data_IF_282933905610
#
_entry.id   IF_282933905610
#
_cell.length_a   1.000
_cell.length_b   1.000
_cell.length_c   1.000
_cell.angle_alpha   90.00
_cell.angle_beta   90.00
_cell.angle_gamma   90.00
#
_symmetry.space_group_name_H-M   'P 1'
#
loop_
_entity.id
_entity.type
_entity.pdbx_description
1 polymer ?
#
# COMPACT_ATOMS: atom_id res chain seq x y z
N UNK A 1 -13.54 1.44 24.74
CA UNK A 1 -13.92 2.61 24.14
C UNK A 1 -13.96 3.11 22.94
N UNK A 2 -14.43 4.99 22.64
CA UNK A 2 -14.99 5.32 21.35
C UNK A 2 -13.70 5.07 20.45
N UNK A 3 -12.45 5.17 21.01
CA UNK A 3 -11.08 4.61 19.91
C UNK A 3 -11.28 3.35 19.76
N UNK A 4 -11.57 2.55 20.13
CA UNK A 4 -11.41 0.75 19.59
C UNK A 4 -12.88 0.74 18.56
N UNK A 5 -13.44 1.56 19.03
CA UNK A 5 -15.17 1.41 17.87
C UNK A 5 -14.43 1.95 16.69
N UNK A 6 -13.76 3.14 16.22
CA UNK A 6 -13.03 3.61 14.89
C UNK A 6 -12.26 2.72 14.87
N UNK A 7 -11.58 1.97 15.59
CA UNK A 7 -10.48 1.02 14.78
C UNK A 7 -11.01 0.24 14.70
N UNK A 8 -12.06 -0.50 15.03
CA UNK A 8 -12.14 -2.00 15.27
C UNK A 8 -13.51 -2.26 14.28
N UNK A 9 -14.68 -1.34 13.46
CA UNK A 9 -15.91 -0.87 13.08
C UNK A 9 -14.76 -1.58 11.43
N UNK A 10 -13.88 -0.86 10.73
CA UNK A 10 -13.43 -0.58 8.97
C UNK A 10 -13.35 -2.24 9.13
N UNK A 11 -12.62 -2.70 9.85
CA UNK A 11 -12.47 -4.50 10.17
C UNK A 11 -13.70 -5.12 9.70
N UNK A 12 -14.88 -4.81 9.87
CA UNK A 12 -16.11 -5.63 9.63
C UNK A 12 -16.46 -5.56 8.36
N UNK A 13 -16.21 -4.58 7.63
CA UNK A 13 -16.76 -4.33 6.11
C UNK A 13 -15.56 -5.02 5.15
N UNK A 14 -15.51 -6.11 4.35
CA UNK A 14 -14.33 -6.51 3.03
C UNK A 14 -14.03 -4.65 2.09
N UNK A 15 -14.92 -4.15 2.06
CA UNK A 15 -14.50 -2.99 1.36
C UNK A 15 -14.88 -1.88 1.80
N UNK A 16 -14.69 -1.30 3.26
CA UNK A 16 -15.39 -0.33 3.68
C UNK A 16 -14.56 1.08 3.11
N UNK A 17 -13.72 0.85 2.12
CA UNK A 17 -13.64 2.55 1.28
C UNK A 17 -13.74 2.49 -0.11
N UNK A 18 -14.85 1.33 -0.61
CA UNK A 18 -14.99 1.37 -1.80
C UNK A 18 -14.18 1.19 -2.86
N UNK A 19 -13.13 0.51 -2.62
CA UNK A 19 -11.80 0.90 -3.58
C UNK A 19 -11.78 -0.36 -5.14
N UNK A 20 -12.76 -1.03 -4.62
CA UNK A 20 -12.88 -1.92 -6.13
C UNK A 20 -13.58 -1.35 -7.33
N UNK A 21 -14.46 0.01 -7.15
CA UNK A 21 -14.72 0.95 -7.90
C UNK A 21 -13.06 1.74 -8.80
N UNK A 22 -12.17 1.47 -8.15
CA UNK A 22 -11.28 2.53 -8.49
C UNK A 22 -10.59 1.38 -9.57
N UNK A 23 -10.63 0.78 -10.20
CA UNK A 23 -10.00 -0.58 -11.33
C UNK A 23 -10.74 -1.09 -12.12
N UNK A 24 -10.58 -1.54 -12.94
CA UNK A 24 -11.08 -2.93 -13.92
C UNK A 24 -9.98 -3.54 -14.08
N UNK A 25 -10.62 -4.86 -14.77
CA UNK A 25 -9.37 -5.74 -15.19
C UNK A 25 -9.11 -5.01 -16.79
N UNK A 26 -10.23 -4.34 -17.41
CA UNK A 26 -10.24 -3.27 -18.57
C UNK A 26 -9.43 -2.38 -18.69
N UNK A 27 -9.16 -1.45 -17.19
CA UNK A 27 -8.03 -0.42 -17.11
C UNK A 27 -6.71 -0.95 -16.69
N UNK A 28 -6.35 -2.09 -16.31
CA UNK A 28 -5.42 -3.16 -15.88
C UNK A 28 -4.43 -3.33 -17.15
N UNK A 29 -4.95 -3.81 -18.58
CA UNK A 29 -4.66 -4.41 -19.76
C UNK A 29 -4.61 -2.97 -20.49
N UNK A 30 -5.50 -1.99 -20.48
CA UNK A 30 -5.07 -0.86 -21.45
C UNK A 30 -4.44 0.33 -20.96
N UNK A 31 -3.61 0.11 -19.66
CA UNK A 31 -2.50 0.29 -19.09
C UNK A 31 -1.15 -0.71 -19.06
N UNK A 32 -1.11 -1.53 -19.53
CA UNK A 32 0.15 -2.68 -20.24
C UNK A 32 0.00 -3.49 -19.41
N UNK A 33 -0.27 -3.44 -17.99
CA UNK A 33 0.02 -4.59 -16.71
C UNK A 33 0.34 -5.81 -17.03
N UNK A 34 -0.36 -6.52 -17.62
CA UNK A 34 -0.05 -7.52 -18.15
C UNK A 34 1.26 -8.16 -19.09
N UNK A 35 2.00 -7.46 -19.51
CA UNK A 35 3.17 -7.21 -20.30
C UNK A 35 4.39 -7.47 -19.03
N UNK A 36 5.07 -8.87 -19.05
CA UNK A 36 6.03 -9.01 -18.60
C UNK A 36 7.64 -9.12 -19.61
N UNK A 37 8.34 -9.80 -18.85
CA UNK A 37 10.05 -9.74 -19.72
C UNK A 37 9.61 -10.67 -20.44
N UNK A 38 11.03 -11.20 -21.23
CA UNK A 38 11.20 -12.48 -22.12
C UNK A 38 11.49 -13.96 -20.57
N UNK A 39 11.01 -14.82 -21.10
CA UNK A 39 10.91 -15.98 -20.79
C UNK A 39 12.23 -16.44 -19.98
N UNK A 40 13.57 -16.31 -20.45
CA UNK A 40 14.65 -16.39 -19.94
C UNK A 40 15.07 -15.26 -18.60
N UNK A 41 14.47 -14.08 -18.30
CA UNK A 41 14.49 -13.13 -17.57
C UNK A 41 13.52 -14.20 -16.42
N UNK A 42 13.14 -15.03 -16.87
CA UNK A 42 11.48 -15.25 -15.44
C UNK A 42 12.16 -16.09 -14.50
N UNK A 43 11.03 -15.72 -13.06
CA UNK A 43 11.80 -15.47 -12.04
C UNK A 43 10.98 -16.47 -11.82
N UNK A 44 11.45 -18.10 -10.85
CA UNK A 44 10.40 -19.44 -10.56
C UNK A 44 9.69 -19.29 -9.80
N UNK A 45 9.33 -18.02 -8.62
CA UNK A 45 8.30 -17.92 -8.04
C UNK A 45 7.22 -17.12 -8.64
N UNK A 46 7.77 -16.34 -9.88
CA UNK A 46 6.59 -15.60 -10.47
C UNK A 46 5.80 -16.94 -11.37
N UNK A 47 6.27 -18.15 -12.03
CA UNK A 47 5.69 -19.22 -12.78
C UNK A 47 4.03 -19.01 -11.90
N UNK A 48 3.31 -19.12 -11.00
CA UNK A 48 1.86 -19.30 -11.08
C UNK A 48 1.28 -18.05 -11.13
N UNK A 49 1.59 -16.45 -10.85
CA UNK A 49 0.98 -15.79 -11.27
C UNK A 49 1.04 -15.01 -13.07
N UNK A 50 2.12 -15.48 -13.58
CA UNK A 50 1.98 -15.90 -15.21
C UNK A 50 0.53 -16.57 -15.69
N UNK A 51 0.03 -15.89 -16.56
CA UNK A 51 -0.90 -16.70 -17.40
C UNK A 51 -0.48 -17.51 -18.74
N UNK A 52 1.01 -16.84 -19.23
CA UNK A 52 1.73 -17.78 -20.97
C UNK A 52 2.18 -17.08 -21.35
N UNK A 53 2.72 -17.43 -21.98
CA UNK A 53 4.09 -16.58 -23.03
C UNK A 53 3.48 -16.60 -24.18
N UNK A 54 3.92 -15.49 -25.31
CA UNK A 54 3.51 -15.13 -26.42
C UNK A 54 4.91 -14.27 -27.27
N UNK A 55 5.00 -15.20 -28.08
CA UNK A 55 6.37 -15.33 -28.31
C UNK A 55 7.70 -15.23 -28.25
N UNK A 56 7.70 -15.37 -26.65
CA UNK A 56 9.22 -15.43 -25.49
C UNK A 56 8.35 -14.61 -24.92
N UNK A 57 7.67 -13.47 -24.96
CA UNK A 57 7.70 -12.76 -23.70
C UNK A 57 6.25 -13.39 -22.86
N UNK A 58 6.61 -12.92 -22.33
CA UNK A 58 5.63 -13.48 -20.89
C UNK A 58 4.23 -12.29 -20.72
N UNK A 59 3.41 -12.74 -20.08
CA UNK A 59 1.70 -12.52 -19.74
C UNK A 59 1.49 -12.95 -18.31
N UNK A 60 1.74 -11.68 -17.60
CA UNK A 60 0.97 -12.25 -16.48
C UNK A 60 -0.58 -11.91 -16.37
N UNK A 61 -1.30 -12.86 -15.57
CA UNK A 61 -2.59 -12.90 -15.53
C UNK A 61 -3.68 -11.94 -14.67
N UNK A 62 -3.94 -11.41 -15.22
CA UNK A 62 -4.78 -10.07 -14.98
C UNK A 62 -5.98 -10.06 -13.50
N UNK A 63 -6.22 -11.40 -13.37
CA UNK A 63 -7.12 -11.74 -12.77
C UNK A 63 -6.83 -12.05 -11.60
N UNK A 64 -5.50 -12.50 -11.37
CA UNK A 64 -4.81 -12.54 -9.87
C UNK A 64 -4.25 -11.68 -9.58
N UNK A 65 -4.03 -10.49 -10.73
CA UNK A 65 -3.33 -9.11 -10.71
C UNK A 65 -4.35 -8.26 -9.78
N UNK A 66 -5.91 -8.52 -10.18
CA UNK A 66 -6.75 -7.27 -9.71
C UNK A 66 -7.30 -8.38 -8.41
N UNK A 67 -6.96 -9.31 -8.26
CA UNK A 67 -7.69 -10.31 -6.91
C UNK A 67 -6.19 -9.34 -5.77
N UNK A 68 -4.51 -9.45 -6.00
CA UNK A 68 -4.03 -9.13 -5.49
C UNK A 68 -3.99 -7.55 -5.42
N UNK A 69 -4.37 -7.05 -5.86
CA UNK A 69 -4.29 -5.32 -5.97
C UNK A 69 -5.32 -5.08 -5.05
N UNK A 70 -6.67 -5.42 -5.05
CA UNK A 70 -7.64 -5.14 -4.26
C UNK A 70 -7.19 -5.62 -2.99
N UNK A 71 -6.46 -6.57 -2.23
CA UNK A 71 -5.82 -6.74 -0.78
C UNK A 71 -4.80 -5.64 -0.68
N UNK A 72 -4.18 -5.17 -1.70
CA UNK A 72 -2.83 -4.69 -1.47
C UNK A 72 -3.62 -3.11 -0.88
N UNK A 73 -4.26 -2.26 -2.18
CA UNK A 73 -5.09 -0.84 -2.09
C UNK A 73 -6.00 -1.27 -0.52
N UNK A 74 -6.68 -2.25 -0.18
CA UNK A 74 -7.45 -2.31 1.16
C UNK A 74 -6.58 -1.98 2.71
N UNK A 75 -5.36 -2.90 2.59
CA UNK A 75 -4.47 -2.90 3.65
C UNK A 75 -3.84 -1.40 3.72
N UNK A 76 -3.13 -1.00 2.39
CA UNK A 76 -2.82 0.73 2.26
C UNK A 76 -4.01 1.79 3.14
N UNK A 77 -5.56 1.58 2.58
CA UNK A 77 -6.32 2.45 2.95
C UNK A 77 -6.62 1.89 4.91
N UNK A 78 -6.50 0.92 4.48
CA UNK A 78 -6.31 0.42 6.41
C UNK A 78 -5.51 1.09 7.44
N UNK A 79 -4.04 1.18 6.51
CA UNK A 79 -3.00 1.62 7.39
C UNK A 79 -3.04 3.27 7.39
N UNK A 80 -3.22 3.38 6.16
CA UNK A 80 -3.64 5.47 6.62
C UNK A 80 -4.90 5.93 7.68
N UNK A 81 -5.77 5.03 7.62
CA UNK A 81 -6.86 5.64 8.19
C UNK A 81 -6.47 5.28 9.45
N UNK A 82 -5.88 4.77 9.95
CA UNK A 82 -4.71 4.64 11.14
C UNK A 82 -3.74 5.04 11.83
N UNK A 83 -3.69 6.07 10.80
CA UNK A 83 -2.70 7.08 10.93
C UNK A 83 -1.10 6.50 11.08
N UNK A 84 -0.73 5.38 10.20
CA UNK A 84 0.47 4.59 10.09
C UNK A 84 0.99 5.54 8.98
N UNK A 85 2.39 5.26 9.07
CA UNK A 85 3.49 5.83 8.53
C UNK A 85 3.51 4.94 6.70
N UNK A 86 3.37 5.84 5.76
CA UNK A 86 3.76 5.13 4.30
C UNK A 86 4.69 5.21 3.90
N UNK A 87 5.66 4.28 3.83
CA UNK A 87 6.91 4.95 2.61
C UNK A 87 7.15 4.14 1.28
N UNK A 88 7.15 5.30 0.28
CA UNK A 88 7.42 4.56 -1.32
C UNK A 88 8.40 4.40 -1.71
N UNK A 89 9.17 3.29 -2.23
CA UNK A 89 10.21 2.82 -2.51
C UNK A 89 10.29 1.98 -3.56
N UNK A 90 11.58 3.12 -4.79
CA UNK A 90 11.64 2.82 -6.28
C UNK A 90 13.03 3.13 -6.22
N UNK A 91 13.86 2.26 -7.15
CA UNK A 91 15.11 2.80 -7.76
C UNK A 91 15.12 3.41 -9.26
N UNK A 92 13.60 3.17 -9.90
CA UNK A 92 13.73 3.38 -10.70
C UNK A 92 13.94 4.90 -11.14
N UNK A 93 14.91 5.71 -12.00
CA UNK A 93 15.37 6.75 -11.88
C UNK A 93 14.15 7.46 -13.23
N UNK A 94 13.77 6.84 -13.92
CA UNK A 94 12.79 7.64 -14.92
C UNK A 94 11.15 8.04 -14.35
N UNK A 95 10.82 7.49 -13.37
CA UNK A 95 10.11 7.58 -12.40
C UNK A 95 9.96 8.08 -10.66
N UNK A 96 10.87 8.38 -10.71
CA UNK A 96 11.34 9.13 -9.24
C UNK A 96 10.38 10.46 -9.07
N UNK A 97 11.00 11.30 -9.82
CA UNK A 97 10.00 12.80 -9.79
C UNK A 97 8.52 12.26 -9.39
N UNK A 98 7.57 11.38 -10.63
CA UNK A 98 6.33 10.65 -10.07
C UNK A 98 5.83 10.11 -8.80
N UNK A 99 6.91 9.34 -8.24
CA UNK A 99 6.79 9.07 -6.73
C UNK A 99 6.88 10.37 -5.71
N UNK A 100 7.76 10.69 -6.14
CA UNK A 100 8.01 12.16 -5.10
C UNK A 100 6.48 12.75 -5.16
N UNK A 101 6.21 13.83 -5.95
CA UNK A 101 5.61 14.10 -6.03
C UNK A 101 3.87 13.53 -5.95
N UNK A 102 4.03 12.24 -6.31
CA UNK A 102 2.45 11.10 -5.63
C UNK A 102 2.47 11.33 -4.22
N UNK A 103 3.83 11.17 -3.55
CA UNK A 103 3.84 10.79 -1.86
C UNK A 103 3.27 12.30 -1.26
N UNK A 104 4.81 13.21 -2.14
CA UNK A 104 3.81 14.72 -1.39
C UNK A 104 2.55 14.85 -1.32
N UNK A 105 1.46 14.44 -2.17
CA UNK A 105 -0.16 15.06 -2.49
C UNK A 105 -0.49 13.88 -1.48
N UNK A 106 0.04 12.88 -1.06
CA UNK A 106 -0.33 12.06 -0.17
C UNK A 106 0.13 11.96 1.19
N UNK A 107 0.46 13.55 1.43
CA UNK A 107 1.12 13.54 2.45
C UNK A 107 2.02 11.98 2.78
N UNK A 108 2.71 11.54 2.43
CA UNK A 108 3.15 10.32 2.82
C UNK A 108 4.97 10.33 2.27
N UNK A 109 6.19 9.90 2.65
CA UNK A 109 7.16 9.88 2.63
C UNK A 109 7.50 8.46 1.10
N UNK A 110 8.51 9.21 0.32
CA UNK A 110 8.88 8.32 -0.57
C UNK A 110 10.63 9.04 -0.26
N UNK A 111 11.07 7.02 -0.69
CA UNK A 111 12.52 7.16 -0.56
C UNK A 111 13.31 6.18 -2.13
N UNK A 112 13.14 7.47 -3.19
CA UNK A 112 13.43 6.90 -4.34
C UNK A 112 15.24 7.05 -5.05
N UNK A 113 16.32 7.40 -3.90
CA UNK A 113 17.12 7.49 -4.13
C UNK A 113 18.16 6.46 -3.52
N UNK A 114 19.48 6.15 -3.76
CA UNK A 114 20.07 5.52 -3.45
C UNK A 114 19.78 5.33 -1.53
N UNK A 115 19.67 3.76 -1.78
CA UNK A 115 19.24 3.41 -0.34
C UNK A 115 20.48 3.01 0.63
N UNK A 116 20.82 3.68 1.47
CA UNK A 116 21.98 3.29 2.55
C UNK A 116 21.78 2.37 3.65
N UNK A 117 22.91 1.85 3.36
CA UNK A 117 22.81 0.00 4.44
C UNK A 117 22.40 0.25 5.58
N UNK A 118 21.67 -0.34 6.03
CA UNK A 118 21.21 -0.16 7.55
C UNK A 118 20.52 0.71 7.84
N UNK A 119 19.34 1.65 7.28
CA UNK A 119 18.34 2.70 7.08
C UNK A 119 17.49 2.35 8.01
N UNK A 120 17.01 0.94 7.83
CA UNK A 120 16.15 0.56 8.59
C UNK A 120 16.43 -0.23 9.91
N UNK A 121 17.60 -0.71 9.68
CA UNK A 121 17.90 -1.55 10.84
C UNK A 121 18.90 -0.81 11.87
N UNK A 122 19.37 0.14 11.51
CA UNK A 122 20.37 1.04 12.46
C UNK A 122 19.62 2.43 12.44
N UNK A 123 18.39 2.59 12.52
CA UNK A 123 17.59 3.57 12.39
C UNK A 123 18.50 4.85 13.81
N UNK A 124 18.10 3.90 14.62
CA UNK A 124 18.62 5.48 16.02
C UNK A 124 19.77 5.53 15.75
N UNK A 125 20.73 4.97 15.16
CA UNK A 125 22.16 5.73 14.79
C UNK A 125 21.89 6.68 13.46
N UNK A 126 21.39 6.20 12.39
CA UNK A 126 21.39 6.98 11.64
C UNK A 126 20.61 8.36 11.24
N UNK A 127 19.02 8.15 12.04
CA UNK A 127 18.20 9.11 11.76
C UNK A 127 18.07 9.98 13.35
N UNK A 128 18.22 9.41 14.20
CA UNK A 128 18.54 9.47 15.44
C UNK A 128 17.75 8.93 16.35
N UNK A 129 18.07 8.96 17.64
CA UNK A 129 17.40 8.47 19.04
C UNK A 129 15.58 8.92 19.03
N UNK A 130 14.90 7.66 19.23
CA UNK A 130 13.04 8.11 18.82
C UNK A 130 12.74 8.12 17.85
N UNK A 131 13.61 7.92 16.55
CA UNK A 131 13.31 7.98 15.23
C UNK A 131 11.40 6.94 15.19
N UNK A 132 9.74 7.30 14.75
CA UNK A 132 9.11 6.46 14.64
C UNK A 132 9.52 5.71 12.90
N UNK A 133 9.87 4.19 13.01
CA UNK A 133 9.83 3.81 11.91
C UNK A 133 8.35 4.04 10.88
N UNK A 134 8.70 3.40 9.32
CA UNK A 134 7.33 3.20 8.77
C UNK A 134 6.54 1.89 9.08
N UNK A 135 5.32 2.40 9.18
CA UNK A 135 4.20 1.03 9.46
C UNK A 135 4.15 -0.10 7.91
N UNK A 136 4.18 0.59 6.89
CA UNK A 136 3.65 0.46 5.57
C UNK A 136 5.04 0.34 4.81
N UNK A 137 6.06 -0.21 3.98
CA UNK A 137 6.91 0.20 2.39
C UNK A 137 5.95 -0.48 1.46
N UNK A 138 5.86 1.13 0.50
CA UNK A 138 5.37 0.01 -0.74
C UNK A 138 6.42 0.08 -2.01
N UNK A 139 6.64 -0.78 -2.49
CA UNK A 139 7.56 -1.18 -3.50
C UNK A 139 6.82 -0.79 -4.88
N UNK A 140 7.07 0.39 -5.77
CA UNK A 140 6.61 0.50 -6.92
C UNK A 140 7.29 -0.06 -7.73
N UNK A 141 8.52 -0.44 -7.38
CA UNK A 141 9.60 -1.10 -8.43
C UNK A 141 10.75 -2.39 -7.12
N UNK A 142 10.51 -3.62 -7.66
CA UNK A 142 11.04 -4.11 -6.17
C UNK A 142 12.31 -4.50 -6.63
N UNK A 143 13.62 -4.38 -7.44
CA UNK A 143 14.83 -4.55 -8.08
C UNK A 143 15.57 -3.42 -7.50
N UNK A 144 16.66 -3.25 -7.65
CA UNK A 144 17.60 -1.98 -8.17
C UNK A 144 18.41 -2.09 -9.74
N UNK A 145 18.96 -0.62 -10.02
CA UNK A 145 19.49 -0.65 -10.90
C UNK A 145 20.73 -1.85 -11.26
N UNK A 146 20.59 -2.66 -10.64
CA UNK A 146 21.70 -3.81 -11.06
C UNK A 146 21.00 -5.04 -10.90
N UNK A 147 19.31 -5.38 -11.20
CA UNK A 147 18.93 -6.18 -10.99
C UNK A 147 18.45 -7.13 -10.60
N UNK A 148 19.10 -6.61 -9.09
CA UNK A 148 18.81 -7.29 -7.52
C UNK A 148 17.91 -6.99 -6.46
N UNK A 149 17.23 -7.84 -5.85
CA UNK A 149 16.32 -7.66 -4.76
C UNK A 149 16.64 -6.33 -3.91
N UNK A 150 15.50 -4.83 -4.14
CA UNK A 150 15.99 -4.45 -3.14
C UNK A 150 15.96 -4.50 -1.54
N UNK A 151 17.44 -3.85 -0.91
CA UNK A 151 17.54 -4.10 0.52
C UNK A 151 16.19 -4.01 1.16
N UNK A 152 15.87 -2.87 0.91
CA UNK A 152 14.49 -2.89 2.14
C UNK A 152 13.79 -3.83 1.78
N UNK A 153 13.24 -4.68 0.94
CA UNK A 153 12.58 -5.87 1.31
C UNK A 153 13.04 -6.60 2.55
N UNK A 154 14.28 -7.06 2.25
CA UNK A 154 14.83 -7.95 3.25
C UNK A 154 14.54 -7.12 4.51
N UNK A 155 14.77 -5.92 4.86
CA UNK A 155 15.07 -4.80 6.07
C UNK A 155 14.11 -4.87 6.73
N UNK A 156 12.67 -4.58 5.54
CA UNK A 156 11.42 -4.51 6.19
C UNK A 156 11.00 -5.98 7.03
N UNK A 157 11.19 -6.54 6.40
CA UNK A 157 11.05 -8.14 6.92
C UNK A 157 11.28 -8.58 8.22
N UNK A 158 12.99 -8.24 8.70
CA UNK A 158 13.85 -8.25 9.60
C UNK A 158 13.42 -7.60 10.61
N UNK A 159 12.22 -6.47 10.26
CA UNK A 159 12.37 -5.08 11.38
C UNK A 159 10.55 -5.37 11.37
N UNK A 160 9.82 -6.53 10.89
CA UNK A 160 8.29 -7.08 10.85
C UNK A 160 7.49 -5.89 10.25
N UNK A 161 8.06 -5.34 9.12
CA UNK A 161 7.62 -4.05 8.68
C UNK A 161 6.84 -5.05 7.39
N UNK A 162 5.54 -4.27 7.48
CA UNK A 162 4.30 -5.01 6.47
C UNK A 162 4.69 -4.31 4.87
N UNK A 163 4.94 -5.14 3.76
CA UNK A 163 5.47 -4.39 2.71
C UNK A 163 4.36 -5.22 1.46
N UNK A 164 4.04 -4.02 0.51
CA UNK A 164 3.28 -4.00 -0.55
C UNK A 164 4.14 -4.03 -1.64
N UNK A 165 4.00 -4.56 -3.07
CA UNK A 165 5.44 -4.71 -3.96
C UNK A 165 4.59 -4.90 -5.12
N UNK A 166 5.04 -4.03 -6.18
CA UNK A 166 4.70 -4.59 -7.78
C UNK A 166 5.74 -5.00 -7.98
N UNK A 167 5.06 -6.67 -8.33
CA UNK A 167 6.28 -7.68 -8.73
C UNK A 167 6.05 -7.69 -10.39
N UNK A 168 7.21 -7.38 -10.74
CA UNK A 168 7.33 -8.42 -12.29
C UNK A 168 7.75 -9.60 -12.72
N UNK A 169 7.77 -10.27 -13.73
CA UNK A 169 8.72 -11.88 -14.20
C UNK A 169 9.49 -11.51 -13.43
N UNK A 170 10.56 -10.76 -13.57
CA UNK A 170 11.78 -11.42 -13.06
C UNK A 170 12.33 -11.28 -11.66
N UNK A 171 11.11 -10.79 -10.67
CA UNK A 171 11.21 -10.06 -9.59
C UNK A 171 10.91 -11.69 -8.64
N UNK A 172 11.04 -11.52 -7.14
CA UNK A 172 11.25 -12.27 -6.28
C UNK A 172 9.88 -12.24 -5.30
N UNK A 173 9.02 -12.81 -5.59
CA UNK A 173 7.33 -12.48 -4.46
C UNK A 173 7.79 -12.97 -3.41
N UNK A 174 8.41 -13.81 -2.33
CA UNK A 174 8.29 -14.45 -1.36
C UNK A 174 9.16 -13.60 -0.19
N UNK A 175 9.56 -12.48 -0.17
CA UNK A 175 9.60 -11.65 1.42
C UNK A 175 8.43 -10.48 1.10
N UNK A 176 8.01 -10.66 -0.11
CA UNK A 176 6.56 -9.24 -0.01
C UNK A 176 5.44 -9.56 0.98
N UNK A 177 4.81 -9.32 1.71
CA UNK A 177 3.56 -9.30 2.18
C UNK A 177 2.20 -9.48 1.30
N UNK A 178 2.42 -8.20 0.39
CA UNK A 178 0.93 -8.24 -0.71
C UNK A 178 1.80 -8.21 -1.87
N UNK A 179 1.87 -9.03 -2.15
CA UNK A 179 2.67 -9.25 -4.00
C UNK A 179 1.62 -8.76 -4.91
N UNK A 180 1.72 -7.35 -5.93
CA UNK A 180 1.25 -7.24 -6.43
C UNK A 180 1.65 -7.73 -8.34
N UNK A 181 1.23 -8.96 -8.85
CA UNK A 181 1.34 -9.32 -9.88
C UNK A 181 1.77 -8.23 -11.02
N UNK A 182 2.52 -7.32 -11.30
CA UNK A 182 2.36 -6.30 -12.97
C UNK A 182 3.61 -5.89 -13.57
N UNK A 183 3.46 -5.21 -14.71
CA UNK A 183 4.42 -4.55 -15.19
C UNK A 183 4.73 -2.81 -14.22
N UNK A 184 6.25 -2.91 -13.83
CA UNK A 184 7.01 -2.24 -13.11
C UNK A 184 7.64 -1.05 -14.67
N UNK A 185 7.95 -1.38 -15.59
CA UNK A 185 9.02 -0.48 -16.79
C UNK A 185 8.00 0.18 -17.09
N UNK A 186 6.32 0.57 -17.87
CA UNK A 186 5.73 0.82 -18.30
C UNK A 186 5.08 1.95 -17.77
N UNK A 187 4.94 2.74 -18.50
CA UNK A 187 4.81 4.44 -17.84
C UNK A 187 3.06 4.75 -17.20
N UNK A 188 2.71 4.40 -18.48
CA UNK A 188 0.90 4.09 -18.25
C UNK A 188 0.74 3.34 -16.96
N UNK A 189 1.21 1.98 -16.77
CA UNK A 189 1.49 1.42 -15.36
C UNK A 189 1.66 1.75 -14.26
N UNK A 190 2.85 2.53 -14.08
CA UNK A 190 3.47 3.22 -13.05
C UNK A 190 2.55 4.57 -13.02
N UNK A 191 1.92 4.97 -13.51
CA UNK A 191 1.05 6.26 -13.59
C UNK A 191 -0.28 5.70 -12.91
N UNK A 192 -0.76 4.64 -13.61
CA UNK A 192 -2.00 3.97 -12.93
C UNK A 192 -1.68 3.14 -11.07
N UNK A 193 -0.67 2.51 -10.56
CA UNK A 193 -0.48 2.94 -9.54
C UNK A 193 -0.21 3.86 -8.69
N UNK A 194 0.80 4.92 -9.29
CA UNK A 194 0.43 6.14 -8.31
C UNK A 194 -0.94 6.36 -8.00
N UNK A 195 -1.47 7.07 -8.91
CA UNK A 195 -2.85 7.13 -8.99
C UNK A 195 -3.56 6.30 -8.04
N UNK A 196 -3.83 4.94 -8.09
CA UNK A 196 -4.86 3.94 -6.92
C UNK A 196 -4.57 4.25 -5.75
N UNK A 197 -2.98 4.06 -5.67
CA UNK A 197 -2.50 4.38 -3.95
C UNK A 197 -2.37 5.73 -3.21
N UNK A 198 -2.41 6.82 -4.66
CA UNK A 198 -3.23 8.22 -4.16
C UNK A 198 -4.16 8.43 -3.77
N UNK A 199 -5.60 7.72 -4.19
CA UNK A 199 -6.78 7.92 -4.30
C UNK A 199 -6.98 6.97 -2.83
N UNK A 200 -6.87 5.60 -2.92
CA UNK A 200 -7.00 4.88 -1.66
C UNK A 200 -6.11 5.78 -0.44
N UNK A 201 -5.12 6.08 -0.49
CA UNK A 201 -4.98 6.70 1.06
C UNK A 201 -5.52 8.22 0.98
N UNK A 202 -6.07 8.93 0.08
CA UNK A 202 -6.65 10.22 0.18
C UNK A 202 -7.95 9.41 0.84
N UNK A 203 -8.59 8.80 0.45
CA UNK A 203 -9.79 8.19 0.83
C UNK A 203 -10.33 7.91 2.22
N UNK A 204 -8.65 6.95 2.30
CA UNK A 204 -9.18 6.54 3.71
C UNK A 204 -9.04 7.97 4.94
N UNK A 205 -7.70 8.70 4.53
CA UNK A 205 -7.49 10.01 5.69
C UNK A 205 -8.42 10.68 5.72
N UNK A 206 -9.72 10.90 4.37
CA UNK A 206 -10.92 11.45 4.35
C UNK A 206 -12.20 10.91 4.86
N UNK A 207 -12.10 9.83 5.20
CA UNK A 207 -12.78 8.55 5.59
C UNK A 207 -12.74 9.09 7.10
N UNK A 208 -11.50 9.11 8.02
CA UNK A 208 -11.00 9.28 9.22
C UNK A 208 -11.35 10.31 9.47
N UNK A 209 -11.20 11.49 9.72
CA UNK A 209 -11.80 12.79 9.51
C UNK A 209 -13.09 12.89 10.00
N UNK A 210 -13.98 12.69 8.18
CA UNK A 210 -15.17 11.93 8.99
C UNK A 210 -15.65 11.68 9.62
N UNK A 211 -15.48 9.85 10.24
CA UNK A 211 -15.75 9.57 11.36
C UNK A 211 -15.51 10.22 12.73
N UNK A 212 -13.90 10.71 12.67
CA UNK A 212 -13.52 11.65 13.65
C UNK A 212 -14.62 12.74 13.94
N UNK A 213 -15.38 13.52 13.16
CA UNK A 213 -16.06 14.62 13.45
C UNK A 213 -17.55 14.08 13.89
N UNK A 214 -17.97 12.77 13.19
CA UNK A 214 -19.23 12.12 13.68
C UNK A 214 -19.42 11.78 15.10
N UNK A 215 -17.99 11.37 15.85
CA UNK A 215 -18.02 10.89 17.02
C UNK A 215 -17.94 12.24 18.20
N UNK A 216 -17.45 13.22 16.95
CA UNK A 216 -17.24 14.42 18.09
C UNK A 216 -18.57 14.85 18.26
N UNK A 217 -19.54 14.41 17.27
CA UNK A 217 -20.72 15.16 17.68
C UNK A 217 -21.58 14.52 18.21
N UNK A 218 -21.37 12.98 18.40
CA UNK A 218 -22.53 12.46 18.67
C UNK A 218 -21.69 12.71 20.76
N UNK A 219 -20.83 12.80 20.99
CA UNK A 219 -20.60 13.24 22.23
C UNK A 219 -20.74 14.52 22.80
N UNK A 220 -21.10 15.30 24.01
CA UNK A 220 -21.99 14.07 25.17
C UNK A 220 -23.56 14.82 24.97
N UNK A 221 -24.52 14.41 24.26
CA UNK A 221 -25.75 14.58 23.40
C UNK A 221 -26.42 13.10 23.87
N UNK A 222 -25.63 11.95 24.03
CA UNK A 222 -26.30 10.66 24.66
C UNK A 222 -26.11 10.45 26.43
N UNK A 223 -25.35 11.48 27.31
CA UNK A 223 -25.53 10.44 28.54
C UNK A 223 -26.41 11.67 29.36
N UNK A 224 -26.71 12.12 28.80
CA UNK A 224 -28.69 13.18 29.84
C UNK A 224 -29.45 12.81 29.54
N UNK A 225 -29.80 11.44 29.29
CA UNK A 225 -31.05 10.83 28.80
C UNK A 225 -31.05 9.61 29.82
N UNK A 226 -30.88 9.62 30.83
CA UNK A 226 -30.82 8.17 32.10
C UNK A 226 -32.83 8.50 32.26
N UNK A 227 -33.54 7.67 32.92
CA UNK A 227 -34.59 8.19 33.39
C UNK A 227 -34.72 9.04 34.94
N UNK A 228 -34.95 10.41 34.66
CA UNK A 228 -34.93 11.15 36.28
C UNK A 228 -35.55 10.43 37.47
N UNK A 229 -34.80 10.51 38.47
CA UNK A 229 -35.11 9.56 39.64
C UNK A 229 -36.07 9.99 40.12
N UNK A 230 -37.28 9.99 40.86
CA UNK A 230 -38.43 10.50 41.44
C UNK A 230 -37.52 10.87 42.83
N UNK A 231 -38.41 12.29 43.16
CA UNK A 231 -38.30 13.10 44.28
C UNK A 231 -38.69 12.68 45.13
N UNK A 232 -37.50 12.66 46.53
CA UNK A 232 -38.03 12.12 47.75
C UNK A 232 -39.29 12.37 48.30
N UNK A 233 -39.74 11.08 49.27
CA UNK A 233 -41.05 12.05 49.93
C UNK A 233 -40.82 12.70 51.45
N UNK A 234 -41.59 13.81 51.26
CA UNK A 234 -42.01 14.49 52.47
C UNK A 234 -41.69 14.08 53.66
#
# INVERSE_FOLDING_TARGET
>A
DLRDRILSEPLKHADFFNLKELFSVRSLFDARVHLGHKAGCRHRFMEPYLFGSRLGQDIIDLEQTAAHLQLALNFTAHVAYREGIILFVSRHRQFAHLIETTARDCGEYAHTRYFKGGLLTNAPLLLGPGVRLPDLIIFLHTLNNVFEPHVAVRDAAKMNIPTVGIVDTNCNPALITYPVPGNDDSPPAVRLFCRLFQVAISRAKEKRRQVEALYRLQGPAGAERGPAAPPPPE
#
